data_IF_965688282713
#
_entry.id   IF_965688282713
#
_cell.length_a   1.000
_cell.length_b   1.000
_cell.length_c   1.000
_cell.angle_alpha   90.00
_cell.angle_beta   90.00
_cell.angle_gamma   90.00
#
_symmetry.space_group_name_H-M   'P 1'
#
loop_
_entity.id
_entity.type
_entity.pdbx_description
1 polymer ?
#
# COMPACT_ATOMS: atom_id res chain seq x y z
N UNK A 1 -3.20 -24.76 3.80
CA UNK A 1 -1.94 -23.63 3.19
C UNK A 1 -0.45 -23.49 3.87
N UNK A 2 0.43 -24.19 3.38
CA UNK A 2 1.71 -24.84 3.94
C UNK A 2 2.11 -23.40 4.48
N UNK A 3 2.33 -23.65 5.96
CA UNK A 3 3.55 -21.92 6.81
C UNK A 3 4.87 -22.46 6.33
N UNK A 4 5.88 -22.14 5.50
CA UNK A 4 7.26 -22.55 5.35
C UNK A 4 7.71 -22.07 7.11
N UNK A 5 8.63 -23.51 7.41
CA UNK A 5 9.52 -23.48 8.26
C UNK A 5 10.90 -22.25 8.43
N UNK A 6 10.55 -21.50 9.04
CA UNK A 6 11.53 -20.12 9.74
C UNK A 6 12.80 -21.20 10.16
N UNK A 7 14.07 -21.17 9.53
CA UNK A 7 15.22 -22.09 10.30
C UNK A 7 15.13 -20.46 11.77
N UNK A 8 15.53 -21.27 12.80
CA UNK A 8 16.04 -20.60 13.74
C UNK A 8 17.16 -20.94 14.02
N UNK A 9 18.58 -20.05 14.51
CA UNK A 9 19.32 -20.20 14.66
C UNK A 9 19.92 -20.07 16.00
N UNK A 10 20.23 -20.83 16.87
CA UNK A 10 20.22 -20.95 18.15
C UNK A 10 21.86 -20.67 18.55
N UNK A 11 21.94 -19.31 19.11
CA UNK A 11 23.13 -19.01 19.58
C UNK A 11 23.01 -19.43 21.02
N UNK A 12 23.45 -20.65 21.61
CA UNK A 12 23.98 -20.65 22.89
C UNK A 12 25.22 -20.27 23.20
N UNK A 13 25.62 -19.08 24.20
CA UNK A 13 26.66 -19.12 24.91
C UNK A 13 26.69 -19.25 26.04
N UNK A 14 27.09 -20.42 26.56
CA UNK A 14 27.13 -20.93 28.12
C UNK A 14 28.39 -21.12 28.34
N UNK A 15 29.13 -19.65 28.93
CA UNK A 15 29.99 -20.21 30.18
C UNK A 15 29.91 -19.67 31.37
N UNK A 16 29.83 -20.09 32.76
CA UNK A 16 29.88 -20.40 34.07
C UNK A 16 28.85 -19.40 34.77
N UNK A 17 28.18 -19.51 35.50
CA UNK A 17 27.59 -18.75 36.45
C UNK A 17 27.29 -17.67 36.80
N UNK A 18 25.99 -16.95 36.40
CA UNK A 18 25.56 -16.12 36.32
C UNK A 18 23.96 -16.12 35.26
N UNK A 19 22.97 -17.12 35.87
CA UNK A 19 21.96 -16.90 34.88
C UNK A 19 20.90 -15.66 35.79
N UNK A 20 20.77 -14.78 35.14
CA UNK A 20 19.45 -13.78 35.40
C UNK A 20 19.76 -12.76 34.09
N UNK A 21 19.45 -14.44 32.76
CA UNK A 21 19.42 -13.37 31.60
C UNK A 21 18.18 -12.76 31.64
N UNK A 22 17.62 -11.40 31.75
CA UNK A 22 16.11 -11.08 31.32
C UNK A 22 16.49 -11.05 29.74
N UNK A 23 15.75 -11.71 28.78
CA UNK A 23 15.48 -12.42 27.72
C UNK A 23 13.80 -11.80 27.98
N UNK A 24 13.72 -10.37 27.61
CA UNK A 24 11.90 -10.21 27.39
C UNK A 24 12.39 -11.01 25.32
N UNK A 25 11.73 -11.93 25.24
CA UNK A 25 10.78 -11.80 23.77
C UNK A 25 9.90 -11.74 23.85
N UNK A 26 9.75 -9.49 24.40
CA UNK A 26 8.20 -9.07 23.90
C UNK A 26 8.44 -9.29 22.32
N UNK A 27 6.90 -9.88 21.89
CA UNK A 27 6.78 -9.54 20.42
C UNK A 27 7.68 -8.62 19.51
N UNK A 28 8.29 -8.47 18.26
CA UNK A 28 8.49 -8.03 17.59
C UNK A 28 7.09 -7.22 17.11
N UNK A 29 6.96 -6.26 17.67
CA UNK A 29 5.74 -5.59 16.88
C UNK A 29 5.94 -5.08 15.12
N UNK A 30 5.20 -6.15 14.45
CA UNK A 30 5.52 -5.52 13.03
C UNK A 30 5.08 -4.35 13.05
N UNK A 31 5.91 -3.46 12.87
CA UNK A 31 5.68 -1.75 12.65
C UNK A 31 4.93 -2.21 11.37
N UNK A 32 4.25 -1.48 11.42
CA UNK A 32 3.18 -1.35 10.45
C UNK A 32 3.89 -0.88 8.86
N UNK A 33 4.34 -1.77 7.80
CA UNK A 33 4.71 -1.40 6.31
C UNK A 33 3.64 -0.46 5.38
N UNK A 34 4.36 0.56 5.74
CA UNK A 34 3.26 1.76 4.93
C UNK A 34 3.81 2.30 4.26
N UNK A 35 3.29 2.88 2.86
CA UNK A 35 4.17 4.12 2.73
C UNK A 35 3.35 5.36 2.32
N UNK A 36 4.16 6.18 2.75
CA UNK A 36 3.26 8.05 2.89
C UNK A 36 4.20 8.80 2.47
N UNK A 37 3.59 9.72 1.18
CA UNK A 37 4.00 10.50 0.50
C UNK A 37 3.23 11.96 0.46
N UNK A 38 3.73 12.81 1.38
CA UNK A 38 2.96 13.80 1.36
C UNK A 38 3.28 15.28 0.68
N UNK A 39 4.34 15.08 -0.14
CA UNK A 39 5.23 15.87 -1.26
C UNK A 39 5.66 15.08 -2.30
N UNK A 40 6.26 16.35 -3.11
CA UNK A 40 7.06 15.91 -4.39
C UNK A 40 8.17 14.66 -3.68
N UNK A 41 9.17 15.56 -2.86
CA UNK A 41 10.51 14.90 -2.37
C UNK A 41 10.44 13.77 -1.44
N UNK A 42 8.94 13.67 -0.98
CA UNK A 42 8.95 12.01 -0.30
C UNK A 42 9.45 11.03 -1.42
N UNK A 43 8.92 10.68 -2.30
CA UNK A 43 9.16 10.15 -3.27
C UNK A 43 10.46 9.20 -3.40
N UNK A 44 11.20 9.87 -3.01
CA UNK A 44 12.97 9.74 -3.04
C UNK A 44 12.90 8.28 -1.45
N UNK A 45 12.09 8.83 -0.82
CA UNK A 45 11.94 7.43 0.43
C UNK A 45 11.62 6.43 0.26
N UNK A 46 11.39 6.07 -0.57
CA UNK A 46 10.28 4.72 -1.23
C UNK A 46 11.04 4.29 -2.76
N UNK A 47 11.06 4.60 -3.38
CA UNK A 47 11.11 4.36 -4.77
C UNK A 47 12.47 5.22 -5.33
N UNK A 48 13.48 4.59 -6.11
CA UNK A 48 14.44 4.91 -6.85
C UNK A 48 14.07 4.83 -8.51
N UNK A 49 13.32 4.49 -9.20
CA UNK A 49 12.54 4.13 -10.26
C UNK A 49 12.03 4.96 -10.85
N UNK A 50 12.16 5.88 -11.74
CA UNK A 50 11.81 6.91 -12.65
C UNK A 50 12.17 8.50 -11.98
N UNK A 51 11.50 9.59 -12.26
CA UNK A 51 12.10 10.81 -12.31
C UNK A 51 10.77 12.04 -11.74
N UNK A 52 9.59 11.00 -12.04
CA UNK A 52 7.99 11.80 -11.70
C UNK A 52 7.81 12.41 -13.06
N UNK A 53 8.18 12.29 -13.80
CA UNK A 53 7.75 12.99 -15.22
C UNK A 53 7.18 12.15 -16.29
N UNK A 54 5.85 12.57 -17.25
CA UNK A 54 5.11 11.66 -18.02
C UNK A 54 6.05 10.69 -18.67
N UNK A 55 7.06 11.13 -19.37
CA UNK A 55 7.90 9.35 -19.67
C UNK A 55 8.53 8.96 -19.26
N UNK A 56 9.13 9.66 -17.54
CA UNK A 56 9.86 8.50 -17.27
C UNK A 56 8.99 9.05 -15.22
N UNK A 57 7.24 8.28 -14.98
CA UNK A 57 6.95 8.47 -13.60
C UNK A 57 7.85 7.88 -12.55
N UNK A 58 7.36 8.28 -11.68
CA UNK A 58 7.83 7.02 -10.23
C UNK A 58 7.12 6.03 -10.24
N UNK A 59 7.93 5.03 -9.90
CA UNK A 59 7.27 3.53 -9.91
C UNK A 59 7.51 3.10 -8.55
N UNK A 60 5.99 2.78 -7.94
CA UNK A 60 5.73 2.10 -6.62
C UNK A 60 5.25 0.37 -7.03
N UNK A 61 6.06 -0.59 -6.76
CA UNK A 61 5.72 -2.12 -7.49
C UNK A 61 6.53 -3.12 -6.87
N UNK A 62 5.79 -4.05 -6.82
CA UNK A 62 5.84 -5.32 -5.97
C UNK A 62 6.35 -5.44 -4.51
N UNK A 63 5.48 -4.43 -3.67
CA UNK A 63 5.40 -4.16 -2.50
C UNK A 63 4.30 -5.16 -1.68
N UNK A 64 4.80 -5.57 -0.79
CA UNK A 64 3.67 -6.22 -0.05
C UNK A 64 3.70 -5.51 1.71
N UNK A 65 2.51 -4.65 1.84
CA UNK A 65 2.34 -3.57 2.25
C UNK A 65 1.34 -4.22 3.86
N UNK A 66 1.40 -3.70 4.75
CA UNK A 66 0.43 -5.15 5.77
C UNK A 66 1.01 -3.99 7.15
N UNK A 67 -0.60 -3.69 7.71
CA UNK A 67 -0.47 -2.54 9.07
C UNK A 67 -1.93 -2.71 9.68
N UNK A 68 -1.53 -2.42 10.47
CA UNK A 68 -3.54 -1.92 11.62
C UNK A 68 -3.67 -0.30 11.66
N UNK A 69 -4.32 -0.05 11.95
CA UNK A 69 -4.80 1.73 11.99
C UNK A 69 -4.41 2.65 10.98
N UNK A 70 -3.91 2.12 10.07
CA UNK A 70 -3.73 3.16 8.94
C UNK A 70 -3.88 2.90 7.53
N UNK A 71 -3.63 3.78 6.74
CA UNK A 71 -3.64 3.69 4.76
C UNK A 71 -2.82 3.24 4.54
N UNK A 72 -2.76 1.73 3.60
CA UNK A 72 -1.21 1.22 3.16
C UNK A 72 -0.56 2.09 2.15
N UNK A 73 -1.04 2.49 1.19
CA UNK A 73 -0.41 3.72 0.21
C UNK A 73 -0.71 4.78 0.76
N UNK A 74 -0.47 6.06 0.73
CA UNK A 74 -1.38 7.08 0.99
C UNK A 74 -0.04 8.03 0.35
N UNK A 75 -1.03 8.69 -0.95
CA UNK A 75 0.00 9.59 -1.56
C UNK A 75 -1.16 11.15 -1.34
N UNK A 76 -0.34 12.39 -1.12
CA UNK A 76 -1.32 13.54 -1.34
C UNK A 76 -0.48 14.66 -1.38
N UNK A 77 -0.98 15.75 -1.90
CA UNK A 77 -0.17 17.38 -2.61
C UNK A 77 1.08 16.91 -3.68
N UNK A 78 0.86 16.09 -4.82
CA UNK A 78 2.17 15.80 -5.32
C UNK A 78 1.70 16.10 -6.80
N UNK A 79 2.79 16.80 -7.80
CA UNK A 79 2.40 17.49 -9.50
C UNK A 79 3.47 16.05 -10.05
N UNK A 80 3.94 15.39 -9.42
CA UNK A 80 4.64 14.29 -10.15
C UNK A 80 3.98 13.36 -10.70
N UNK A 81 4.05 12.44 -11.55
CA UNK A 81 3.60 10.96 -12.45
C UNK A 81 4.09 9.81 -12.00
N UNK A 82 3.21 9.06 -11.25
CA UNK A 82 3.42 8.10 -10.43
C UNK A 82 2.78 6.82 -11.32
N UNK A 83 3.04 5.78 -10.92
CA UNK A 83 2.42 4.39 -10.92
C UNK A 83 2.65 3.78 -9.79
N UNK A 84 1.15 2.98 -9.20
CA UNK A 84 1.53 2.23 -7.99
C UNK A 84 0.89 0.48 -8.95
N UNK A 85 1.77 -0.14 -9.18
CA UNK A 85 1.45 -1.43 -9.53
C UNK A 85 1.82 -2.54 -9.30
N UNK A 86 1.10 -3.94 -9.21
CA UNK A 86 1.99 -4.88 -8.58
C UNK A 86 1.82 -5.06 -7.26
N UNK A 87 1.20 -4.61 -6.25
CA UNK A 87 1.01 -4.16 -4.70
C UNK A 87 0.13 -5.19 -4.52
N UNK A 88 0.82 -5.50 -3.22
CA UNK A 88 -0.25 -6.51 -2.16
C UNK A 88 -0.21 -5.87 -1.09
N UNK A 89 -1.62 -5.33 -0.70
CA UNK A 89 -1.98 -4.50 0.42
C UNK A 89 -3.07 -4.90 1.25
N UNK A 90 -2.61 -5.53 2.62
CA UNK A 90 -3.52 -6.16 3.58
C UNK A 90 -3.35 -5.35 4.56
N UNK A 91 -4.11 -3.85 4.77
CA UNK A 91 -4.89 -3.13 5.93
C UNK A 91 -6.08 -2.90 6.54
N UNK A 92 -5.83 -2.55 7.39
CA UNK A 92 -7.82 -2.31 7.95
C UNK A 92 -8.57 -1.58 7.78
N UNK A 93 -7.47 -0.46 7.00
CA UNK A 93 -8.25 0.89 6.83
C UNK A 93 -8.41 0.89 5.30
N UNK A 94 -7.82 1.79 4.68
CA UNK A 94 -7.48 2.11 3.41
C UNK A 94 -6.28 1.23 2.59
N UNK A 95 -7.05 0.89 1.56
CA UNK A 95 -5.73 -0.09 0.91
C UNK A 95 -4.50 0.48 0.24
N UNK A 96 -5.36 1.68 -0.51
CA UNK A 96 -4.73 2.97 -1.89
C UNK A 96 -5.43 4.26 -1.69
N UNK A 97 -4.30 5.41 -0.98
CA UNK A 97 -5.51 6.53 -0.70
C UNK A 97 -4.18 7.47 -1.71
N UNK A 98 -5.44 8.04 -2.58
CA UNK A 98 -4.78 9.74 -3.35
C UNK A 98 -5.63 10.54 -3.05
N UNK A 99 -4.95 11.87 -3.18
CA UNK A 99 -5.74 12.91 -2.09
C UNK A 99 -4.84 14.12 -3.29
N UNK A 100 -5.49 15.35 -3.23
CA UNK A 100 -5.07 16.06 -4.00
C UNK A 100 -3.97 16.13 -5.18
N UNK A 101 -4.06 15.05 -5.91
CA UNK A 101 -2.73 15.35 -6.95
C UNK A 101 -2.76 15.83 -8.45
N UNK A 102 -2.36 16.40 -9.13
CA UNK A 102 -2.34 16.70 -10.77
C UNK A 102 -3.30 16.07 -11.55
N UNK A 103 -3.72 16.48 -11.99
CA UNK A 103 -4.86 15.72 -13.20
C UNK A 103 -3.85 15.36 -13.71
N UNK A 104 -4.21 13.77 -14.61
CA UNK A 104 -3.98 13.02 -15.55
C UNK A 104 -1.96 12.53 -15.14
N UNK A 105 -1.70 12.53 -13.53
CA UNK A 105 -0.13 12.09 -13.42
C UNK A 105 -0.51 11.00 -12.92
N UNK A 106 -1.82 10.09 -12.53
CA UNK A 106 -1.65 8.93 -11.74
C UNK A 106 -2.18 7.91 -12.91
N UNK A 107 -1.47 6.50 -12.42
CA UNK A 107 -1.74 5.26 -12.85
C UNK A 107 -1.98 4.32 -11.40
N UNK A 108 -3.16 4.02 -11.28
CA UNK A 108 -3.46 2.74 -10.60
C UNK A 108 -3.37 1.06 -10.91
N UNK A 109 -2.73 0.37 -11.16
CA UNK A 109 -2.78 -0.66 -11.82
C UNK A 109 -2.51 -2.51 -11.18
N UNK A 110 -3.45 -3.27 -11.43
CA UNK A 110 -2.45 -4.57 -11.14
C UNK A 110 -2.68 -4.88 -9.59
N UNK A 111 -3.00 -3.95 -8.62
CA UNK A 111 -2.68 -4.17 -7.24
C UNK A 111 -3.78 -4.76 -6.75
N UNK A 112 -3.50 -5.69 -5.70
CA UNK A 112 -4.40 -6.37 -4.75
C UNK A 112 -5.16 -5.94 -3.29
N UNK A 113 -5.95 -5.24 -2.91
CA UNK A 113 -6.56 -4.54 -1.77
C UNK A 113 -7.24 -5.59 -0.87
N UNK A 114 -6.80 -6.13 -0.15
CA UNK A 114 -7.81 -7.25 0.63
C UNK A 114 -7.78 -6.59 2.21
N UNK A 115 -9.11 -6.73 3.04
CA UNK A 115 -9.57 -6.82 4.40
C UNK A 115 -9.67 -5.68 5.05
N UNK A 116 -9.39 -4.58 4.32
CA UNK A 116 -9.49 -3.14 5.22
C UNK A 116 -11.26 -2.51 5.15
N UNK A 117 -11.43 -1.29 5.38
CA UNK A 117 -12.55 -0.69 4.77
C UNK A 117 -12.51 -0.53 3.73
N UNK A 118 -11.71 0.14 2.95
CA UNK A 118 -11.87 0.68 1.33
C UNK A 118 -10.78 -0.45 0.58
N UNK A 119 -10.65 -0.58 -0.16
CA UNK A 119 -9.69 -0.89 -1.29
C UNK A 119 -9.09 0.16 -2.13
N UNK A 120 -8.91 1.14 -2.43
CA UNK A 120 -8.77 2.05 -3.05
C UNK A 120 -9.92 3.18 -3.62
N UNK A 121 -9.28 4.36 -2.43
CA UNK A 121 -9.80 5.91 -2.22
C UNK A 121 -9.37 7.09 -3.22
N UNK A 122 -10.12 7.68 -3.71
CA UNK A 122 -9.55 8.84 -4.71
C UNK A 122 -10.29 10.07 -4.59
N UNK A 123 -9.17 10.79 -4.13
CA UNK A 123 -9.93 12.24 -3.62
C UNK A 123 -9.97 13.62 -4.48
N UNK A 124 -10.45 14.24 -5.11
CA UNK A 124 -10.15 15.86 -5.59
C UNK A 124 -8.51 15.36 -6.85
N UNK A 125 -8.80 14.07 -7.79
CA UNK A 125 -7.70 13.99 -8.57
C UNK A 125 -8.73 13.50 -10.08
N UNK A 126 -8.26 14.86 -10.88
CA UNK A 126 -8.96 14.48 -12.17
C UNK A 126 -8.13 13.43 -13.07
N UNK A 127 -8.64 12.60 -14.60
CA UNK A 127 -8.65 12.14 -15.12
C UNK A 127 -7.38 11.12 -14.40
N UNK A 128 -7.28 10.59 -13.24
CA UNK A 128 -6.51 9.44 -13.40
C UNK A 128 -7.28 8.19 -13.72
N UNK A 129 -5.80 6.79 -14.18
CA UNK A 129 -6.41 5.94 -14.41
C UNK A 129 -6.15 4.77 -13.57
N UNK A 130 -7.32 3.91 -13.57
CA UNK A 130 -7.41 2.96 -12.10
C UNK A 130 -7.69 1.44 -13.28
N UNK A 131 -6.88 0.79 -13.31
CA UNK A 131 -6.94 -0.77 -14.23
C UNK A 131 -6.43 -2.21 -13.58
N UNK A 132 -7.04 -3.16 -13.90
CA UNK A 132 -7.28 -4.13 -13.28
C UNK A 132 -6.60 -4.61 -12.18
N UNK A 133 -7.52 -3.75 -11.04
CA UNK A 133 -6.93 -3.95 -9.29
C UNK A 133 -7.69 -4.85 -9.23
N UNK A 134 -7.44 -5.66 -8.01
CA UNK A 134 -8.67 -6.41 -7.47
C UNK A 134 -8.46 -6.00 -5.88
N UNK A 135 -9.91 -5.50 -6.11
CA UNK A 135 -10.24 -4.81 -4.29
C UNK A 135 -11.39 -5.90 -3.78
N UNK A 136 -11.08 -6.46 -2.63
CA UNK A 136 -12.08 -8.23 -2.31
C UNK A 136 -12.07 -8.05 -0.77
N UNK A 137 -13.14 -8.80 0.18
CA UNK A 137 -13.24 -8.45 1.04
C UNK A 137 -12.81 -7.04 2.19
N UNK A 138 -13.29 -6.36 0.87
CA UNK A 138 -13.11 -4.84 1.70
C UNK A 138 -14.45 -4.39 2.64
N UNK A 139 -14.39 -4.29 4.11
CA UNK A 139 -16.07 -4.00 5.01
C UNK A 139 -16.88 -2.75 4.18
N UNK A 140 -16.26 -1.85 3.61
CA UNK A 140 -17.35 -1.27 2.70
C UNK A 140 -16.88 -1.32 1.17
N UNK A 141 -16.02 -0.51 0.98
CA UNK A 141 -16.35 0.19 -0.99
C UNK A 141 -14.76 -0.62 -0.98
N UNK A 142 -15.19 -0.98 -2.56
CA UNK A 142 -13.71 -1.79 -3.01
C UNK A 142 -13.12 -0.41 -3.83
N UNK A 143 -14.00 0.39 -4.74
CA UNK A 143 -13.25 1.59 -5.10
C UNK A 143 -13.99 3.09 -5.24
N UNK A 144 -13.62 3.69 -4.44
CA UNK A 144 -14.12 5.22 -4.47
C UNK A 144 -13.67 6.18 -5.01
N UNK A 145 -14.21 7.04 -5.83
CA UNK A 145 -13.89 8.55 -5.86
C UNK A 145 -14.56 9.51 -5.80
N UNK A 146 -13.96 10.93 -5.30
CA UNK A 146 -14.76 11.64 -4.44
C UNK A 146 -14.19 12.84 -5.49
N UNK A 147 -15.58 13.33 -5.85
CA UNK A 147 -14.76 15.21 -6.42
C UNK A 147 -13.64 15.02 -7.84
N UNK A 148 -13.58 13.96 -8.47
CA UNK A 148 -12.98 13.64 -9.42
C UNK A 148 -13.17 13.13 -10.22
N UNK A 149 -13.00 13.87 -11.86
CA UNK A 149 -13.58 13.91 -13.05
C UNK A 149 -13.34 13.63 -13.65
N UNK A 150 -13.42 12.57 -15.13
CA UNK A 150 -12.82 12.43 -15.97
C UNK A 150 -11.97 10.97 -16.33
N UNK A 151 -12.19 10.30 -14.82
CA UNK A 151 -11.32 9.13 -14.60
C UNK A 151 -11.76 8.06 -15.34
N UNK A 152 -10.38 6.97 -15.64
CA UNK A 152 -11.04 5.83 -16.36
C UNK A 152 -10.94 4.65 -15.33
N UNK A 153 -11.91 4.10 -15.23
CA UNK A 153 -11.57 2.86 -14.37
C UNK A 153 -12.20 1.53 -15.44
N UNK A 154 -11.34 0.66 -15.36
CA UNK A 154 -11.52 -0.61 -16.50
C UNK A 154 -10.65 -1.89 -15.98
N UNK A 155 -11.13 -2.67 -16.67
CA UNK A 155 -11.01 -4.09 -15.54
C UNK A 155 -10.60 -4.59 -14.16
N UNK A 156 -11.21 -3.86 -13.48
CA UNK A 156 -11.07 -3.70 -11.68
C UNK A 156 -11.84 -4.51 -10.93
N UNK A 157 -11.90 -5.88 -10.76
CA UNK A 157 -12.66 -6.97 -9.77
C UNK A 157 -13.07 -6.40 -8.66
N UNK A 158 -14.29 -5.84 -7.96
CA UNK A 158 -14.34 -5.88 -6.35
C UNK A 158 -15.45 -7.09 -6.16
N UNK A 159 -15.01 -7.48 -5.12
CA UNK A 159 -15.53 -8.64 -4.88
C UNK A 159 -15.39 -8.70 -3.59
N UNK A 160 -16.93 -9.34 -2.64
CA UNK A 160 -17.11 -9.34 -1.63
C UNK A 160 -16.79 -8.06 -0.65
N UNK A 161 -17.32 -7.03 -0.92
CA UNK A 161 -17.11 -5.95 -0.83
C UNK A 161 -18.80 -5.61 -0.50
N UNK A 162 -18.97 -4.44 0.55
CA UNK A 162 -20.47 -3.90 0.70
C UNK A 162 -20.83 -3.33 -0.60
N UNK A 163 -19.94 -2.43 -1.36
CA UNK A 163 -20.00 -1.54 -2.31
C UNK A 163 -18.90 -2.33 -3.56
N UNK A 164 -19.11 -1.97 -4.48
CA UNK A 164 -17.77 -2.48 -5.60
C UNK A 164 -17.29 -1.25 -6.28
N UNK A 165 -18.22 0.00 -6.91
CA UNK A 165 -17.46 1.00 -7.71
C UNK A 165 -18.51 2.26 -7.18
#
# INVERSE_FOLDING_TARGET
MEIKTVAVSIVLIVVGAGMWGVVCVNELYKMPFVIEICQDEDFLKYTHKGIGTEGDPFIIEDEHIGGSETSGIKIENTTKYFEIRNCQIEVDTTGIFIQNIEAGTVRISENICEGGMIGIKVKNVDSIIIDNNICKNNYDTGIVLESSEKCVILNNSCQENELGI
#
